data_IF_873510801080
#
_entry.id   IF_873510801080
#
_cell.length_a   1.000
_cell.length_b   1.000
_cell.length_c   1.000
_cell.angle_alpha   90.00
_cell.angle_beta   90.00
_cell.angle_gamma   90.00
#
_symmetry.space_group_name_H-M   'P 1'
#
loop_
_entity.id
_entity.type
_entity.pdbx_description
1 polymer ?
#
# COMPACT_ATOMS: atom_id res chain seq x y z
N UNK A 1 -11.85 -6.26 7.89
CA UNK A 1 -11.15 -6.88 9.07
C UNK A 1 -11.00 -5.90 10.31
N UNK A 2 -10.52 -4.50 10.12
CA UNK A 2 -10.81 -4.07 11.25
C UNK A 2 -11.73 -3.73 12.03
N UNK A 3 -13.14 -3.34 11.56
CA UNK A 3 -14.53 -3.00 11.92
C UNK A 3 -15.01 -4.16 12.84
N UNK A 4 -14.60 -5.48 12.04
CA UNK A 4 -14.59 -6.81 12.69
C UNK A 4 -13.94 -7.07 13.98
N UNK A 5 -12.95 -6.72 14.32
CA UNK A 5 -12.30 -6.55 15.08
C UNK A 5 -12.85 -5.88 16.38
N UNK A 6 -13.15 -4.49 16.03
CA UNK A 6 -13.51 -3.82 16.63
C UNK A 6 -15.41 -4.17 17.16
N UNK A 7 -16.03 -4.83 16.36
CA UNK A 7 -17.44 -5.57 16.80
C UNK A 7 -17.05 -6.71 17.47
N UNK A 8 -16.07 -7.30 17.53
CA UNK A 8 -15.94 -8.60 18.51
C UNK A 8 -15.12 -7.49 19.92
N UNK A 9 -14.40 -6.78 19.96
CA UNK A 9 -14.02 -6.09 20.91
C UNK A 9 -15.23 -5.55 21.95
N UNK A 10 -16.33 -4.60 21.04
CA UNK A 10 -17.30 -3.93 21.60
C UNK A 10 -18.30 -5.12 22.29
N UNK A 11 -18.47 -6.17 21.75
CA UNK A 11 -19.38 -7.73 21.94
C UNK A 11 -18.65 -7.58 23.64
N UNK A 12 -17.44 -7.79 23.60
CA UNK A 12 -16.42 -8.42 24.56
C UNK A 12 -16.78 -7.32 25.97
N UNK A 13 -16.42 -6.01 25.52
CA UNK A 13 -16.53 -4.63 26.51
C UNK A 13 -18.05 -4.91 27.11
N UNK A 14 -18.90 -4.82 26.27
CA UNK A 14 -20.71 -5.36 26.67
C UNK A 14 -21.41 -6.46 27.27
N UNK A 15 -20.37 -7.70 27.65
CA UNK A 15 -20.40 -8.55 28.12
C UNK A 15 -21.10 -9.69 26.46
N UNK A 16 -21.49 -9.24 25.44
CA UNK A 16 -22.34 -10.22 24.38
C UNK A 16 -21.53 -11.25 23.52
N UNK A 17 -21.14 -12.17 24.35
CA UNK A 17 -19.88 -12.95 24.27
C UNK A 17 -19.83 -14.63 24.41
N UNK A 18 -21.23 -14.94 25.00
CA UNK A 18 -21.67 -16.35 25.39
C UNK A 18 -21.07 -16.57 26.64
N UNK A 19 -20.19 -17.72 26.81
CA UNK A 19 -19.57 -18.47 27.56
C UNK A 19 -18.48 -18.17 27.93
N UNK A 20 -18.28 -17.54 27.04
CA UNK A 20 -16.59 -16.84 27.42
C UNK A 20 -16.84 -15.26 28.73
N UNK A 21 -15.96 -15.19 29.33
CA UNK A 21 -15.84 -14.14 30.31
C UNK A 21 -14.44 -13.62 30.49
N UNK A 22 -14.10 -12.63 30.01
CA UNK A 22 -13.09 -11.40 29.51
C UNK A 22 -13.36 -10.31 30.42
N UNK A 23 -12.50 -9.71 31.70
CA UNK A 23 -12.58 -9.12 32.54
C UNK A 23 -10.86 -8.44 32.50
N UNK A 24 -11.01 -7.44 32.92
CA UNK A 24 -10.15 -6.36 33.79
C UNK A 24 -8.50 -6.21 32.08
N UNK A 25 -7.64 -6.73 32.66
CA UNK A 25 -6.32 -6.42 31.44
C UNK A 25 -6.77 -7.15 30.29
N UNK A 26 -7.47 -7.96 30.02
CA UNK A 26 -8.23 -9.00 28.56
C UNK A 26 -8.86 -8.05 28.46
N UNK A 27 -9.47 -6.84 28.24
CA UNK A 27 -10.36 -5.99 27.60
C UNK A 27 -9.58 -5.13 27.38
N UNK A 28 -9.78 -4.32 26.21
CA UNK A 28 -8.66 -3.80 25.69
C UNK A 28 -9.26 -2.29 25.76
N UNK A 29 -8.29 -1.08 26.34
CA UNK A 29 -9.02 0.21 26.62
C UNK A 29 -9.39 0.73 25.43
N UNK A 30 -9.17 0.51 24.48
CA UNK A 30 -9.65 1.57 22.68
C UNK A 30 -9.50 0.49 21.76
N UNK A 31 -10.66 0.98 21.03
CA UNK A 31 -10.90 0.23 19.50
C UNK A 31 -9.61 -0.63 19.38
N UNK A 32 -9.71 -1.98 18.99
CA UNK A 32 -9.02 -2.39 17.51
C UNK A 32 -7.86 -1.47 16.72
N UNK A 33 -9.10 -0.76 16.26
CA UNK A 33 -8.79 -0.14 14.49
C UNK A 33 -7.87 1.26 15.36
N UNK A 34 -8.18 1.53 16.30
CA UNK A 34 -7.57 3.16 17.29
C UNK A 34 -6.11 2.60 17.63
N UNK A 35 -6.12 1.60 17.91
CA UNK A 35 -4.23 0.77 18.08
C UNK A 35 -3.82 0.88 16.62
N UNK A 36 -4.47 0.30 15.61
CA UNK A 36 -4.20 -0.10 14.27
C UNK A 36 -3.39 1.07 13.59
N UNK A 37 -4.59 2.25 13.86
CA UNK A 37 -4.06 3.71 13.51
C UNK A 37 -2.84 4.44 13.70
N UNK A 38 -2.90 3.80 15.59
CA UNK A 38 -1.79 4.79 16.17
C UNK A 38 -0.54 3.95 15.89
N UNK A 39 -0.38 2.53 15.59
CA UNK A 39 1.07 1.72 15.69
C UNK A 39 1.02 1.02 14.35
N UNK A 40 0.04 0.83 13.73
CA UNK A 40 0.62 -0.12 12.64
C UNK A 40 0.90 0.64 11.17
N UNK A 41 1.33 -0.24 10.20
CA UNK A 41 2.17 0.66 8.90
C UNK A 41 1.79 -0.97 7.86
N UNK A 42 1.71 -0.18 6.35
CA UNK A 42 1.74 -1.67 5.45
C UNK A 42 2.07 -1.05 4.19
N UNK A 43 3.03 -2.22 4.05
CA UNK A 43 3.39 -2.20 2.85
C UNK A 43 2.52 -2.91 1.41
N UNK A 44 2.28 -1.78 0.26
CA UNK A 44 1.80 -2.01 -0.89
C UNK A 44 2.66 -1.95 -1.77
N UNK A 45 3.29 -3.70 -2.13
CA UNK A 45 4.12 -4.16 -3.11
C UNK A 45 4.30 -3.23 -4.72
N UNK A 46 2.97 -4.18 -4.89
CA UNK A 46 2.45 -4.33 -6.38
C UNK A 46 0.78 -4.39 -6.23
N UNK A 47 0.22 -2.83 -5.36
CA UNK A 47 -1.06 -2.83 -5.56
C UNK A 47 -1.48 -2.88 -7.12
N UNK A 48 -2.90 -3.04 -7.52
CA UNK A 48 -3.46 -2.71 -8.47
C UNK A 48 -4.64 -1.40 -8.20
N UNK A 49 -4.89 -0.81 -8.96
CA UNK A 49 -5.86 0.05 -9.33
C UNK A 49 -7.11 0.20 -7.82
N UNK A 50 -7.49 -0.89 -8.04
CA UNK A 50 -8.46 -1.33 -7.06
C UNK A 50 -8.06 -1.52 -5.76
N UNK A 51 -6.58 -1.54 -5.55
CA UNK A 51 -5.92 -1.58 -4.18
C UNK A 51 -6.15 -0.64 -3.48
N UNK A 52 -6.02 0.38 -4.23
CA UNK A 52 -5.89 2.14 -4.19
C UNK A 52 -6.77 2.88 -3.55
N UNK A 53 -7.95 2.43 -4.67
CA UNK A 53 -9.03 2.76 -4.11
C UNK A 53 -9.84 2.71 -2.50
N UNK A 54 -9.17 1.91 -2.23
CA UNK A 54 -9.37 1.92 -0.16
C UNK A 54 -8.25 2.63 0.13
N UNK A 55 -7.29 2.72 -0.23
CA UNK A 55 -6.34 4.04 0.52
C UNK A 55 -6.87 4.89 1.80
N UNK A 56 -7.43 4.87 1.60
CA UNK A 56 -8.03 6.76 2.07
C UNK A 56 -8.83 5.37 3.82
N UNK A 57 -8.92 4.69 4.14
CA UNK A 57 -9.71 3.56 4.44
C UNK A 57 -8.50 3.63 5.46
N UNK A 58 -7.54 3.47 5.29
CA UNK A 58 -6.13 3.16 6.35
C UNK A 58 -5.64 4.43 6.66
N UNK A 59 -5.01 5.22 5.41
CA UNK A 59 -4.91 6.34 5.54
C UNK A 59 -3.20 6.53 5.11
N UNK A 60 -3.06 7.20 3.18
CA UNK A 60 -2.16 7.36 2.56
C UNK A 60 -0.68 7.36 3.79
N UNK A 61 -0.86 8.26 4.84
CA UNK A 61 0.21 8.03 5.40
C UNK A 61 1.10 6.82 6.48
N UNK A 62 0.31 6.14 6.26
CA UNK A 62 0.65 4.83 7.21
C UNK A 62 0.88 3.57 5.76
N UNK A 63 1.13 4.14 4.62
CA UNK A 63 1.27 2.92 3.36
C UNK A 63 2.57 3.42 2.97
N UNK A 64 3.33 2.32 2.99
CA UNK A 64 4.48 2.67 1.93
C UNK A 64 4.50 1.70 1.19
N UNK A 65 4.96 1.82 -0.33
CA UNK A 65 5.71 1.16 -1.42
C UNK A 65 6.86 0.64 -1.14
N UNK A 66 7.04 -0.53 -2.30
CA UNK A 66 8.16 -1.53 -2.09
C UNK A 66 7.90 -2.37 -3.33
N UNK A 67 9.04 -2.96 -3.91
CA UNK A 67 9.15 -3.38 -5.34
C UNK A 67 8.93 -5.41 -4.89
N UNK A 68 8.92 -5.34 -3.71
CA UNK A 68 9.39 -6.64 -3.20
C UNK A 68 10.44 -7.95 -3.81
N UNK A 69 11.25 -6.91 -4.23
CA UNK A 69 12.24 -7.97 -4.44
C UNK A 69 13.06 -8.92 -4.02
N UNK A 70 13.41 -9.98 -4.15
CA UNK A 70 13.39 -10.81 -5.75
C UNK A 70 12.41 -11.72 -5.87
N UNK A 71 11.30 -11.31 -5.36
CA UNK A 71 9.77 -12.28 -5.42
C UNK A 71 9.88 -12.59 -6.31
N UNK A 72 8.93 -13.71 -6.89
CA UNK A 72 7.87 -13.41 -8.49
C UNK A 72 7.24 -12.60 -8.66
N UNK A 73 6.41 -12.59 -8.10
CA UNK A 73 4.83 -11.34 -7.75
C UNK A 73 5.47 -10.21 -7.53
N UNK A 74 6.47 -9.78 -7.27
CA UNK A 74 7.11 -8.61 -7.17
C UNK A 74 7.00 -7.75 -8.30
N UNK A 75 7.43 -6.37 -8.62
CA UNK A 75 7.71 -5.60 -9.77
C UNK A 75 9.07 -5.45 -10.77
N UNK A 76 10.08 -6.31 -9.96
CA UNK A 76 11.81 -5.92 -10.25
C UNK A 76 11.33 -6.51 -11.27
N UNK A 77 12.31 -6.15 -12.95
CA UNK A 77 13.22 -4.94 -12.79
C UNK A 77 11.99 -3.77 -13.21
N UNK A 78 11.03 -4.74 -13.58
CA UNK A 78 9.90 -3.50 -14.52
C UNK A 78 9.07 -2.37 -13.27
N UNK A 79 10.14 -1.64 -12.52
CA UNK A 79 9.09 -1.27 -11.07
C UNK A 79 9.13 0.51 -11.96
N UNK A 80 9.31 0.70 -12.92
CA UNK A 80 8.67 2.33 -13.20
C UNK A 80 7.62 2.04 -14.14
N UNK A 81 7.16 0.86 -14.61
CA UNK A 81 5.88 0.11 -15.42
C UNK A 81 5.12 0.10 -14.45
N UNK A 82 5.30 -0.30 -13.30
CA UNK A 82 4.48 -0.96 -12.31
C UNK A 82 3.81 0.42 -11.66
N UNK A 83 4.86 1.16 -11.47
CA UNK A 83 4.25 2.94 -11.09
C UNK A 83 3.73 3.49 -11.97
N UNK A 84 3.90 3.36 -13.21
CA UNK A 84 3.20 4.12 -14.32
C UNK A 84 1.89 3.39 -14.42
N UNK A 85 1.54 2.37 -14.23
CA UNK A 85 0.11 0.86 -14.34
C UNK A 85 -0.94 1.79 -13.06
N UNK A 86 -0.32 1.97 -11.98
CA UNK A 86 -1.16 1.65 -10.77
C UNK A 86 -1.42 3.75 -10.11
N UNK A 87 -0.02 4.01 -10.42
CA UNK A 87 -0.34 5.30 -9.54
C UNK A 87 0.00 7.00 -10.67
N UNK A 88 -0.39 6.48 -11.68
CA UNK A 88 0.12 7.79 -12.63
C UNK A 88 -1.21 9.04 -12.21
N UNK A 89 -2.48 8.80 -11.67
CA UNK A 89 -3.47 9.70 -11.42
C UNK A 89 -3.20 10.13 -9.84
N UNK A 90 -2.68 9.77 -8.69
CA UNK A 90 -2.37 9.85 -7.82
C UNK A 90 -1.48 11.09 -7.76
N UNK A 91 -2.05 11.72 -6.94
CA UNK A 91 -1.95 12.75 -6.47
C UNK A 91 -0.20 13.26 -6.29
N UNK A 92 0.73 13.89 -6.78
CA UNK A 92 2.22 14.32 -6.26
C UNK A 92 2.73 14.03 -4.86
N UNK A 93 1.55 14.60 -4.20
CA UNK A 93 1.52 14.52 -2.35
C UNK A 93 1.59 13.66 -2.17
N UNK A 94 0.66 12.30 -1.81
CA UNK A 94 0.60 11.30 -2.12
C UNK A 94 1.13 10.14 -2.10
N UNK A 95 1.85 10.32 -3.50
CA UNK A 95 2.71 9.82 -4.46
C UNK A 95 4.22 9.53 -3.67
N UNK A 96 4.63 11.07 -2.76
CA UNK A 96 6.07 11.14 -2.20
C UNK A 96 5.97 10.92 -0.58
N UNK A 97 4.58 10.58 -0.27
CA UNK A 97 4.34 10.07 1.12
C UNK A 97 5.02 8.45 0.88
N UNK A 98 3.92 7.85 -0.12
CA UNK A 98 4.00 6.53 -0.27
C UNK A 98 5.00 5.86 -0.63
N UNK A 99 6.61 6.78 -1.91
CA UNK A 99 7.22 5.90 -2.14
C UNK A 99 8.24 6.39 -1.49
N UNK A 100 8.14 7.26 -0.31
CA UNK A 100 9.70 7.94 0.56
C UNK A 100 9.05 8.21 1.69
N UNK A 101 8.63 9.21 1.70
CA UNK A 101 8.15 10.27 3.16
C UNK A 101 7.92 9.70 4.36
N UNK A 102 6.73 8.40 4.20
CA UNK A 102 6.31 7.25 5.11
C UNK A 102 7.24 6.34 5.31
N UNK A 103 8.05 5.58 4.56
CA UNK A 103 9.19 5.28 5.08
C UNK A 103 10.43 5.83 5.86
N UNK A 104 10.70 7.00 5.20
CA UNK A 104 11.79 7.79 6.15
C UNK A 104 11.34 8.36 7.53
N UNK A 105 10.00 8.76 7.61
CA UNK A 105 9.21 8.72 9.46
C UNK A 105 9.51 7.42 9.79
N UNK A 106 9.11 6.01 9.38
CA UNK A 106 9.05 5.02 10.05
C UNK A 106 10.40 4.58 10.52
N UNK A 107 11.29 4.51 9.83
CA UNK A 107 12.84 3.61 9.88
C UNK A 107 13.67 5.13 10.13
N UNK A 108 13.42 6.40 10.47
CA UNK A 108 14.12 7.45 10.74
C UNK A 108 15.10 7.49 10.19
N UNK A 109 14.89 7.87 8.70
CA UNK A 109 16.04 8.13 7.61
C UNK A 109 15.86 9.76 7.24
N UNK A 110 16.76 10.50 7.22
CA UNK A 110 17.54 11.78 6.99
C UNK A 110 16.95 11.68 5.15
N UNK A 111 16.31 12.58 4.94
CA UNK A 111 15.63 12.71 3.31
C UNK A 111 17.05 13.86 3.07
N UNK A 112 17.35 14.66 3.57
CA UNK A 112 18.24 15.41 3.01
C UNK A 112 19.42 14.49 2.18
N UNK A 113 19.97 13.97 3.49
CA UNK A 113 21.30 13.11 2.89
C UNK A 113 20.65 11.75 2.08
N UNK A 114 19.33 11.31 1.51
CA UNK A 114 19.13 11.09 0.58
C UNK A 114 18.44 11.16 -0.77
N UNK A 115 18.76 12.70 -0.18
CA UNK A 115 18.16 13.37 -1.67
C UNK A 115 19.09 13.16 -3.04
N UNK A 116 20.03 12.90 -2.56
CA UNK A 116 21.27 13.22 -3.78
C UNK A 116 20.97 11.92 -4.69
N UNK A 117 20.43 11.08 -3.84
CA UNK A 117 20.48 9.42 -4.77
C UNK A 117 18.99 9.12 -5.18
N UNK A 118 17.97 9.46 -4.44
CA UNK A 118 16.89 10.06 -4.84
C UNK A 118 16.49 10.63 -6.49
N UNK A 119 17.63 11.75 -6.52
CA UNK A 119 17.12 12.81 -7.54
C UNK A 119 17.97 11.82 -8.95
N UNK A 120 18.93 11.04 -8.49
CA UNK A 120 19.89 10.04 -9.50
C UNK A 120 19.30 9.26 -9.82
N UNK A 121 18.64 8.05 -8.98
CA UNK A 121 18.05 6.77 -8.89
C UNK A 121 16.63 6.68 -8.96
N UNK A 122 16.00 7.80 -8.25
CA UNK A 122 14.47 7.96 -8.47
C UNK A 122 13.79 7.72 -9.71
N UNK A 123 12.22 7.69 -9.44
CA UNK A 123 11.08 8.33 -11.11
C UNK A 123 11.16 9.41 -10.62
N UNK A 124 11.10 9.99 -11.68
CA UNK A 124 10.54 11.92 -11.53
C UNK A 124 8.55 11.59 -11.96
N UNK A 125 8.10 12.56 -11.63
CA UNK A 125 7.10 12.46 -11.57
C UNK A 125 6.26 12.51 -13.11
N UNK A 126 7.35 13.17 -13.99
CA UNK A 126 6.70 13.14 -15.43
C UNK A 126 7.04 11.61 -15.67
N UNK A 127 7.92 10.86 -15.51
CA UNK A 127 7.55 9.49 -15.78
C UNK A 127 6.71 9.14 -15.38
N UNK A 128 5.91 8.93 -14.24
CA UNK A 128 4.57 8.31 -13.21
C UNK A 128 3.46 8.89 -14.00
N UNK A 129 3.56 10.14 -14.50
CA UNK A 129 2.46 11.14 -14.78
C UNK A 129 1.97 10.29 -16.27
N UNK A 130 3.15 9.55 -17.46
CA UNK A 130 2.56 9.02 -18.67
C UNK A 130 1.88 7.42 -17.91
N UNK A 131 0.04 7.23 -18.23
CA UNK A 131 -0.21 5.55 -17.46
C UNK A 131 0.83 4.87 -19.16
N UNK A 132 0.91 3.82 -17.89
CA UNK A 132 1.59 2.78 -19.29
C UNK A 132 0.57 2.39 -19.85
N UNK A 133 0.74 2.09 -21.58
CA UNK A 133 -0.26 1.71 -22.60
C UNK A 133 -0.42 0.00 -22.40
N UNK A 134 -1.06 -0.59 -23.13
CA UNK A 134 -0.60 -1.91 -23.16
C UNK A 134 0.07 -2.56 -23.39
N UNK A 135 0.33 -2.02 -25.03
CA UNK A 135 2.16 -2.47 -25.75
C UNK A 135 3.24 -2.54 -24.59
N UNK A 136 3.41 -1.40 -23.77
CA UNK A 136 4.38 -1.41 -23.17
C UNK A 136 4.31 -2.33 -21.61
N UNK A 137 3.52 -2.92 -21.20
CA UNK A 137 3.17 -4.06 -20.88
C UNK A 137 4.03 -5.22 -20.72
N UNK A 138 5.25 -5.48 -19.85
CA UNK A 138 6.00 -6.41 -20.31
C UNK A 138 5.48 -7.98 -20.02
N UNK A 139 6.19 -8.81 -21.26
CA UNK A 139 5.59 -9.75 -21.60
C UNK A 139 5.72 -10.86 -20.77
N UNK A 140 7.12 -10.48 -20.62
CA UNK A 140 7.84 -11.83 -19.69
C UNK A 140 7.83 -11.27 -18.17
N UNK A 141 7.36 -10.09 -17.52
CA UNK A 141 6.88 -10.32 -16.38
C UNK A 141 5.81 -10.87 -15.72
N UNK A 142 6.46 -11.63 -14.43
CA UNK A 142 5.58 -13.17 -13.99
C UNK A 142 4.70 -12.35 -13.36
N UNK A 143 4.68 -11.10 -12.24
CA UNK A 143 3.74 -10.79 -11.24
C UNK A 143 2.56 -10.09 -11.93
N UNK A 144 1.46 -10.64 -10.96
CA UNK A 144 0.42 -10.63 -10.81
C UNK A 144 -0.40 -9.41 -11.32
N UNK A 145 -0.02 -8.30 -11.01
CA UNK A 145 0.09 -7.04 -11.39
C UNK A 145 -0.22 -6.77 -13.06
N UNK A 146 1.41 -7.35 -13.64
CA UNK A 146 0.91 -7.61 -15.30
C UNK A 146 -0.11 -7.97 -15.75
N UNK A 147 0.22 -9.30 -15.04
CA UNK A 147 -0.50 -10.69 -15.73
C UNK A 147 -2.00 -10.28 -15.89
N UNK A 148 -2.80 -9.90 -14.86
CA UNK A 148 -3.85 -8.94 -14.77
C UNK A 148 -4.10 -8.03 -15.90
N UNK A 149 -3.22 -6.71 -15.98
CA UNK A 149 -3.62 -5.88 -16.47
C UNK A 149 -3.37 -6.30 -18.01
N UNK A 150 -2.79 -6.91 -18.56
CA UNK A 150 -2.38 -7.41 -19.84
C UNK A 150 -4.19 -8.25 -20.12
N UNK A 151 -4.84 -9.15 -19.24
CA UNK A 151 -5.91 -10.04 -19.62
C UNK A 151 -7.30 -9.07 -19.27
N UNK A 152 -7.11 -7.63 -18.75
CA UNK A 152 -8.26 -6.76 -18.37
C UNK A 152 -8.50 -5.76 -19.25
N UNK A 153 -7.58 -5.19 -20.49
CA UNK A 153 -7.31 -4.18 -21.47
C UNK A 153 -7.77 -5.06 -22.54
N UNK A 154 -8.13 -6.16 -22.78
CA UNK A 154 -8.62 -6.63 -24.02
C UNK A 154 -10.44 -6.90 -24.05
N UNK A 155 -10.94 -6.63 -23.61
CA UNK A 155 -12.87 -6.32 -22.92
C UNK A 155 -12.80 -5.51 -24.18
N UNK A 156 -12.11 -3.99 -24.68
CA UNK A 156 -12.78 -2.93 -25.34
C UNK A 156 -12.74 -2.79 -26.59
N UNK A 157 -13.07 -4.18 -27.59
CA UNK A 157 -12.94 -4.15 -28.70
C UNK A 157 -14.76 -3.89 -29.31
#
# INVERSE_FOLDING_TARGET
MLAQLDGIHLGIEFGAIGEMHYEGEWVLKELPSVYAQRNCWYGASFPSKAELEGIDKIGVERVLWGNDYPHYEGTFPYNLESLRLTFYDVPDRERRMLFGENAAKLYNFDLEKLRLSANKYGPTPEQINIPLSREEIPIDATGILFQNARYSQSGEE
#
